data_IF_058260455229
#
_entry.id   IF_058260455229
#
_cell.length_a   1.000
_cell.length_b   1.000
_cell.length_c   1.000
_cell.angle_alpha   90.00
_cell.angle_beta   90.00
_cell.angle_gamma   90.00
#
_symmetry.space_group_name_H-M   'P 1'
#
loop_
_entity.id
_entity.type
_entity.pdbx_description
1 polymer ?
#
# COMPACT_ATOMS: atom_id res chain seq x y z
N UNK A 1 -0.73 -11.16 -2.48
CA UNK A 1 -2.55 -10.63 -2.87
C UNK A 1 -2.40 -12.05 -3.65
N UNK A 2 -2.74 -12.81 -3.60
CA UNK A 2 -3.35 -14.13 -3.92
C UNK A 2 -4.23 -13.95 -5.24
N UNK A 3 -4.52 -15.06 -6.18
CA UNK A 3 -5.29 -14.88 -7.32
C UNK A 3 -6.96 -15.25 -6.25
N UNK A 4 -7.48 -14.58 -7.13
CA UNK A 4 -9.25 -14.52 -6.48
C UNK A 4 -9.76 -16.00 -6.96
N UNK A 5 -9.71 -17.02 -7.68
CA UNK A 5 -9.67 -18.05 -8.00
C UNK A 5 -10.92 -17.80 -8.97
N UNK A 6 -12.23 -18.14 -9.15
CA UNK A 6 -12.86 -18.68 -10.06
C UNK A 6 -14.35 -18.04 -9.22
N UNK A 7 -15.07 -17.09 -9.84
CA UNK A 7 -16.21 -16.39 -9.11
C UNK A 7 -17.15 -16.50 -10.08
N UNK A 8 -18.85 -16.86 -9.90
CA UNK A 8 -20.04 -16.67 -10.49
C UNK A 8 -20.06 -15.42 -10.61
N UNK A 9 -19.77 -14.26 -11.65
CA UNK A 9 -19.72 -12.55 -11.70
C UNK A 9 -21.81 -12.68 -11.55
N UNK A 10 -22.43 -13.40 -12.28
CA UNK A 10 -23.62 -13.63 -12.76
C UNK A 10 -24.76 -13.37 -11.38
N UNK A 11 -24.05 -13.96 -9.97
CA UNK A 11 -24.80 -13.77 -8.67
C UNK A 11 -24.77 -12.10 -8.20
N UNK A 12 -24.05 -11.42 -8.90
CA UNK A 12 -24.06 -9.97 -8.12
C UNK A 12 -24.79 -8.79 -9.34
N UNK A 13 -25.38 -9.35 -9.93
CA UNK A 13 -26.76 -8.81 -10.66
C UNK A 13 -27.92 -8.07 -9.95
N UNK A 14 -28.16 -9.58 -8.80
CA UNK A 14 -29.33 -8.81 -7.88
C UNK A 14 -29.11 -7.83 -7.26
N UNK A 15 -27.62 -7.50 -6.98
CA UNK A 15 -27.52 -6.30 -6.10
C UNK A 15 -26.60 -5.24 -6.47
N UNK A 16 -26.61 -5.57 -8.18
CA UNK A 16 -25.95 -4.13 -8.77
C UNK A 16 -24.80 -4.28 -8.44
N UNK A 17 -23.60 -5.22 -8.03
CA UNK A 17 -22.46 -5.04 -7.12
C UNK A 17 -21.39 -5.03 -8.60
N UNK A 18 -20.81 -4.13 -7.98
CA UNK A 18 -19.14 -3.64 -8.89
C UNK A 18 -18.01 -4.43 -8.10
N UNK A 19 -17.38 -5.16 -9.35
CA UNK A 19 -15.84 -5.45 -8.87
C UNK A 19 -15.13 -4.84 -9.78
N UNK A 20 -14.08 -4.66 -8.80
CA UNK A 20 -12.75 -3.59 -9.26
C UNK A 20 -11.34 -4.22 -8.42
N UNK A 21 -10.26 -4.54 -9.14
CA UNK A 21 -9.15 -4.89 -9.12
C UNK A 21 -8.17 -4.19 -9.55
N UNK A 22 -8.49 -2.40 -8.96
CA UNK A 22 -7.01 -1.66 -9.07
C UNK A 22 -5.81 -2.46 -8.67
N UNK A 23 -4.99 -1.35 -10.22
CA UNK A 23 -3.56 -1.76 -9.76
C UNK A 23 -2.97 0.10 -9.65
N UNK A 24 -1.91 0.06 -9.08
CA UNK A 24 -1.68 1.48 -8.31
C UNK A 24 -1.00 2.28 -9.35
N UNK A 25 -0.03 1.42 -10.65
CA UNK A 25 0.58 1.91 -11.86
C UNK A 25 -0.32 2.43 -12.12
N UNK A 26 -1.87 2.36 -12.42
CA UNK A 26 -2.74 2.93 -13.34
C UNK A 26 -3.42 4.47 -13.01
N UNK A 27 -2.97 4.62 -11.47
CA UNK A 27 -3.37 5.85 -11.16
C UNK A 27 -1.97 6.93 -11.16
N UNK A 28 -0.90 6.13 -11.49
CA UNK A 28 0.27 6.75 -11.31
C UNK A 28 1.19 6.96 -12.56
N UNK A 29 0.78 6.54 -13.45
CA UNK A 29 1.39 6.38 -14.74
C UNK A 29 1.77 7.32 -15.51
N UNK A 30 1.55 9.03 -15.53
CA UNK A 30 1.70 10.03 -15.77
C UNK A 30 2.01 11.01 -14.61
N UNK A 31 3.27 11.73 -15.18
CA UNK A 31 3.64 12.73 -14.10
C UNK A 31 2.74 13.71 -13.30
N UNK A 32 1.82 14.32 -13.97
CA UNK A 32 0.42 14.47 -13.78
C UNK A 32 -0.71 14.15 -12.79
N UNK A 33 -0.37 13.06 -13.52
CA UNK A 33 -1.54 11.90 -12.14
C UNK A 33 -1.06 11.89 -10.90
N UNK A 34 0.47 11.39 -11.00
CA UNK A 34 1.32 11.30 -9.66
C UNK A 34 1.22 12.37 -9.15
N UNK A 35 1.56 13.85 -9.56
CA UNK A 35 1.69 15.11 -8.76
C UNK A 35 0.71 15.83 -8.55
N UNK A 36 -0.83 15.16 -9.24
CA UNK A 36 -1.98 15.47 -7.84
C UNK A 36 -2.64 14.91 -6.90
N UNK A 37 -1.52 13.19 -6.86
CA UNK A 37 -1.83 12.15 -5.66
C UNK A 37 -0.72 12.72 -4.37
N UNK A 38 0.57 13.19 -4.83
CA UNK A 38 1.43 13.53 -4.12
C UNK A 38 1.12 15.04 -3.09
N UNK A 39 0.66 15.82 -4.32
CA UNK A 39 0.16 17.08 -3.51
C UNK A 39 -0.86 17.13 -2.56
N UNK A 40 -1.96 15.93 -2.63
CA UNK A 40 -2.80 15.73 -2.01
C UNK A 40 -2.68 15.09 -0.82
N UNK A 41 -1.75 14.31 -0.99
CA UNK A 41 -0.77 13.69 0.18
C UNK A 41 -0.27 14.55 1.01
N UNK A 42 0.68 15.42 0.69
CA UNK A 42 1.61 16.26 1.26
C UNK A 42 0.45 17.01 2.33
N UNK A 43 -0.59 17.80 1.24
CA UNK A 43 -1.34 18.49 2.02
C UNK A 43 -2.11 18.44 3.25
N UNK A 44 -2.45 16.92 3.03
CA UNK A 44 -2.95 16.34 4.32
C UNK A 44 -2.06 15.98 5.48
N UNK A 45 -0.64 15.48 4.99
CA UNK A 45 -0.13 15.15 6.22
C UNK A 45 0.11 17.18 6.71
N UNK A 46 0.12 18.28 6.46
CA UNK A 46 0.79 19.53 6.65
C UNK A 46 -0.33 19.53 7.43
N UNK A 47 -1.65 19.56 7.20
CA UNK A 47 -3.07 19.17 7.57
C UNK A 47 -3.16 18.87 9.47
N UNK A 48 -2.66 17.96 9.38
CA UNK A 48 -2.53 16.98 10.67
C UNK A 48 -3.54 15.54 10.27
N UNK A 49 -4.33 16.01 8.80
CA UNK A 49 -5.15 14.88 8.52
C UNK A 49 -5.11 13.37 8.94
N UNK A 50 -3.89 13.37 8.42
CA UNK A 50 -2.86 12.00 8.00
C UNK A 50 -1.14 12.36 9.22
N UNK A 51 -1.37 11.35 9.80
CA UNK A 51 -0.72 11.37 10.75
C UNK A 51 0.53 10.03 10.68
N UNK A 52 1.15 9.90 10.43
CA UNK A 52 2.70 8.68 10.13
C UNK A 52 2.77 8.29 11.56
N UNK A 53 2.82 6.76 11.97
CA UNK A 53 3.30 6.52 12.32
C UNK A 53 5.40 6.41 12.42
N UNK A 54 5.48 5.82 13.71
CA UNK A 54 6.99 5.40 13.97
C UNK A 54 6.88 4.51 12.96
N UNK A 55 8.14 4.62 12.20
CA UNK A 55 8.27 2.72 11.66
C UNK A 55 9.37 2.25 12.16
N UNK A 56 9.32 1.02 12.16
CA UNK A 56 10.19 -0.26 12.77
C UNK A 56 11.24 0.05 11.78
N UNK A 57 12.59 -0.08 11.85
CA UNK A 57 13.48 0.30 11.52
C UNK A 57 14.47 -0.97 11.10
N UNK A 58 15.06 -1.60 10.35
CA UNK A 58 16.23 -2.65 10.54
C UNK A 58 17.36 -2.07 9.37
N UNK A 59 18.03 -2.50 9.67
CA UNK A 59 19.69 -2.30 8.36
C UNK A 59 19.19 -3.29 7.75
N UNK A 60 19.63 -2.55 6.53
CA UNK A 60 19.50 -2.71 4.74
C UNK A 60 19.94 -4.11 5.11
N UNK A 61 21.20 -4.95 5.58
CA UNK A 61 21.71 -6.57 5.87
C UNK A 61 20.80 -7.08 6.60
N UNK A 62 19.92 -6.92 7.05
CA UNK A 62 18.54 -7.31 7.95
C UNK A 62 16.96 -7.37 6.95
N UNK A 63 17.33 -6.75 5.94
CA UNK A 63 16.03 -7.04 4.92
C UNK A 63 15.33 -8.52 4.97
N UNK A 64 16.07 -9.58 5.34
CA UNK A 64 15.58 -11.01 5.50
C UNK A 64 14.77 -11.14 6.60
N UNK A 65 15.33 -10.52 7.73
CA UNK A 65 14.62 -10.78 8.80
C UNK A 65 13.28 -9.68 8.57
N UNK A 66 13.29 -8.49 8.54
CA UNK A 66 12.29 -7.74 7.77
C UNK A 66 11.15 -8.17 7.53
N UNK A 67 11.31 -9.28 6.28
CA UNK A 67 10.57 -9.77 5.36
C UNK A 67 9.81 -10.94 5.98
N UNK A 68 10.63 -11.67 7.07
CA UNK A 68 9.77 -13.18 7.86
C UNK A 68 9.19 -12.31 9.17
N UNK A 69 9.45 -11.34 9.70
CA UNK A 69 8.71 -10.53 10.64
C UNK A 69 7.20 -9.79 9.86
N UNK A 70 7.64 -9.44 8.82
CA UNK A 70 6.13 -8.84 7.90
C UNK A 70 5.17 -10.16 7.75
N UNK A 71 5.95 -11.22 7.08
CA UNK A 71 5.08 -12.51 6.02
C UNK A 71 4.44 -13.23 7.54
N UNK A 72 5.00 -13.16 8.93
CA UNK A 72 4.89 -13.70 10.05
C UNK A 72 3.94 -13.06 11.21
N UNK A 73 3.26 -11.97 10.12
CA UNK A 73 2.36 -11.04 11.57
C UNK A 73 2.73 -10.16 12.52
N UNK A 74 4.25 -10.02 12.85
CA UNK A 74 4.74 -9.65 14.08
C UNK A 74 4.89 -8.15 13.95
N UNK A 75 4.85 -7.53 12.67
CA UNK A 75 4.78 -6.14 12.57
C UNK A 75 3.39 -5.36 12.51
N UNK A 76 3.68 -4.14 12.36
CA UNK A 76 2.01 -3.36 12.73
C UNK A 76 2.78 -1.76 12.19
N UNK A 77 2.24 -1.32 11.16
CA UNK A 77 2.64 -0.35 10.23
C UNK A 77 4.01 -0.17 9.30
N UNK A 78 4.21 0.80 8.93
CA UNK A 78 5.70 0.83 7.97
C UNK A 78 7.13 0.44 8.62
N UNK A 79 7.27 -0.75 7.64
CA UNK A 79 8.82 -0.92 7.95
C UNK A 79 10.24 -0.20 7.05
N UNK A 80 11.20 -0.10 7.55
CA UNK A 80 12.29 0.99 6.48
C UNK A 80 13.15 0.27 6.63
N UNK A 81 13.95 -0.39 5.88
CA UNK A 81 15.42 -0.67 5.48
C UNK A 81 16.08 0.69 5.63
N UNK A 82 17.15 0.85 6.71
CA UNK A 82 18.14 1.73 6.66
C UNK A 82 19.52 1.10 6.23
N UNK A 83 20.08 2.02 4.91
CA UNK A 83 20.97 1.73 4.64
C UNK A 83 21.79 2.01 5.17
N UNK A 84 23.28 1.20 5.24
CA UNK A 84 24.43 1.99 6.54
C UNK A 84 25.14 3.45 5.22
N UNK A 85 25.68 3.79 6.08
CA UNK A 85 25.84 5.24 5.83
C UNK A 85 27.74 5.48 4.72
#
# INVERSE_FOLDING_TARGET
SGPVGNWDIGRFASKSITVSRPNYAHYTDTPEKLGTHVTRFFQALRQGVIRVEAPTHYDLADAARAHRDLEDRRTTGALVLVPEA
#
